data_IF_330028389829
#
_entry.id   IF_330028389829
#
_cell.length_a   1.000
_cell.length_b   1.000
_cell.length_c   1.000
_cell.angle_alpha   90.00
_cell.angle_beta   90.00
_cell.angle_gamma   90.00
#
_symmetry.space_group_name_H-M   'P 1'
#
loop_
_entity.id
_entity.type
_entity.pdbx_description
1 polymer ?
#
# COMPACT_ATOMS: atom_id res chain seq x y z
N UNK A 1 6.23 28.44 -19.98
CA UNK A 1 5.23 27.84 -20.48
C UNK A 1 5.02 27.41 -18.75
N UNK A 2 3.61 27.59 -18.14
CA UNK A 2 3.27 26.76 -17.03
C UNK A 2 1.82 25.89 -17.52
N UNK A 3 2.38 24.80 -16.94
CA UNK A 3 1.13 23.77 -17.41
C UNK A 3 0.26 23.88 -15.40
N UNK A 4 -0.85 24.16 -15.61
CA UNK A 4 -1.80 24.21 -15.01
C UNK A 4 -2.24 22.92 -14.27
N UNK A 5 -1.69 21.96 -13.92
CA UNK A 5 -1.97 20.70 -13.31
C UNK A 5 -3.27 21.21 -11.67
N UNK A 6 -4.09 21.16 -12.01
CA UNK A 6 -5.41 21.34 -11.21
C UNK A 6 -4.88 20.55 -9.92
N UNK A 7 -4.92 21.08 -9.04
CA UNK A 7 -4.45 20.72 -7.76
C UNK A 7 -4.96 18.80 -6.89
N UNK A 8 -5.69 18.21 -7.83
CA UNK A 8 -5.92 17.07 -7.59
C UNK A 8 -6.12 15.68 -8.41
N UNK A 9 -5.49 16.08 -9.60
CA UNK A 9 -5.36 14.70 -10.74
C UNK A 9 -4.00 14.19 -10.25
N UNK A 10 -4.20 12.59 -10.81
CA UNK A 10 -3.16 11.71 -10.47
C UNK A 10 -2.14 12.29 -11.71
N UNK A 11 -0.89 12.26 -10.99
CA UNK A 11 0.24 12.42 -12.07
C UNK A 11 0.19 11.21 -12.47
N UNK A 12 0.48 9.62 -11.84
CA UNK A 12 0.68 8.64 -12.02
C UNK A 12 -0.18 7.56 -11.36
N UNK A 13 -0.63 6.84 -11.68
CA UNK A 13 -1.71 5.80 -10.88
C UNK A 13 -1.37 3.85 -11.55
N UNK A 14 -1.63 3.33 -10.33
CA UNK A 14 -1.60 1.71 -10.70
C UNK A 14 -2.59 1.14 -10.08
N UNK A 15 -3.52 -0.25 -10.06
CA UNK A 15 -4.00 -0.68 -9.25
C UNK A 15 -3.34 -1.88 -9.83
N UNK A 16 -3.84 -3.36 -9.35
CA UNK A 16 -3.08 -4.49 -9.51
C UNK A 16 -3.68 -5.25 -8.49
N UNK A 17 -4.86 -6.44 -8.69
CA UNK A 17 -5.21 -7.37 -7.93
C UNK A 17 -4.82 -8.84 -8.15
N UNK A 18 -4.39 -9.83 -7.09
CA UNK A 18 -4.09 -10.68 -7.62
C UNK A 18 -4.57 -12.00 -6.60
N UNK A 19 -5.19 -12.44 -7.12
CA UNK A 19 -6.51 -13.50 -6.19
C UNK A 19 -6.24 -14.33 -5.32
N UNK A 20 -5.89 -13.80 -4.06
CA UNK A 20 -5.52 -15.17 -2.67
C UNK A 20 -6.34 -16.03 -2.49
N UNK A 21 -7.46 -17.26 -3.03
CA UNK A 21 -8.03 -17.93 -2.76
C UNK A 21 -7.73 -18.50 -1.18
N UNK A 22 -8.16 -18.49 -0.45
CA UNK A 22 -8.22 -18.95 1.30
C UNK A 22 -9.31 -19.70 1.31
N UNK A 23 -9.77 -21.29 0.89
CA UNK A 23 -10.71 -21.99 1.08
C UNK A 23 -11.64 -22.66 2.80
N UNK A 24 -10.20 -22.07 3.70
CA UNK A 24 -10.31 -22.64 5.14
C UNK A 24 -9.68 -21.37 6.37
N UNK A 25 -10.52 -21.18 7.22
CA UNK A 25 -9.84 -20.54 8.20
C UNK A 25 -8.43 -21.18 8.75
N UNK A 26 -7.41 -20.19 8.77
CA UNK A 26 -5.82 -20.76 8.82
C UNK A 26 -5.11 -19.17 8.99
N UNK A 27 -4.42 -19.34 9.68
CA UNK A 27 -3.42 -18.28 10.42
C UNK A 27 -2.79 -17.66 8.70
N UNK A 28 -1.96 -16.38 8.84
CA UNK A 28 -1.39 -16.37 7.72
C UNK A 28 -0.19 -17.22 7.47
N UNK A 29 -0.18 -17.67 5.98
CA UNK A 29 1.12 -18.83 5.55
C UNK A 29 2.35 -18.46 5.69
N UNK A 30 2.60 -17.26 5.25
CA UNK A 30 3.91 -16.64 5.91
C UNK A 30 4.25 -17.14 7.69
N UNK A 31 3.39 -16.63 8.40
CA UNK A 31 3.66 -17.63 10.10
C UNK A 31 3.53 -18.98 10.12
N UNK A 32 2.77 -20.03 9.27
CA UNK A 32 3.52 -21.30 9.19
C UNK A 32 4.56 -21.94 8.60
N UNK A 33 4.84 -20.77 7.42
CA UNK A 33 6.31 -21.72 7.04
C UNK A 33 7.60 -21.32 7.30
N UNK A 34 7.39 -20.04 8.51
CA UNK A 34 8.17 -20.03 8.95
C UNK A 34 8.44 -20.74 10.63
N UNK A 35 7.58 -21.93 10.66
CA UNK A 35 7.72 -22.75 11.76
C UNK A 35 8.15 -24.62 11.03
N UNK A 36 8.69 -24.34 9.70
CA UNK A 36 9.19 -25.73 9.55
C UNK A 36 7.99 -26.62 8.56
N UNK A 37 7.07 -26.68 9.22
CA UNK A 37 6.04 -27.41 8.30
C UNK A 37 5.61 -26.56 6.70
N UNK A 38 6.11 -26.72 5.83
CA UNK A 38 5.77 -26.55 4.27
C UNK A 38 4.44 -27.56 3.85
N UNK A 39 3.20 -26.70 3.91
CA UNK A 39 2.37 -27.55 2.66
C UNK A 39 2.77 -27.61 1.20
N UNK A 40 2.73 -28.85 0.90
CA UNK A 40 2.76 -28.99 -0.62
C UNK A 40 1.78 -29.25 -1.64
N UNK A 41 0.47 -28.25 -0.57
CA UNK A 41 -0.56 -28.62 -1.68
C UNK A 41 -0.86 -27.36 -2.56
N UNK A 42 -1.39 -27.94 -4.07
CA UNK A 42 -1.03 -27.08 -5.22
C UNK A 42 -1.67 -25.23 -4.65
N UNK A 43 -2.71 -25.10 -3.48
CA UNK A 43 -3.03 -24.12 -3.32
C UNK A 43 -1.92 -23.32 -2.38
N UNK A 44 -1.23 -24.07 -1.72
CA UNK A 44 -0.85 -23.17 -0.83
C UNK A 44 1.04 -23.11 -1.94
N UNK A 45 1.48 -22.94 -2.94
CA UNK A 45 2.39 -23.24 -3.97
C UNK A 45 1.91 -21.85 -5.00
N UNK A 46 0.32 -21.61 -5.09
CA UNK A 46 -0.07 -20.80 -6.16
C UNK A 46 -0.39 -19.30 -5.40
N UNK A 47 -0.69 -19.43 -3.43
CA UNK A 47 -0.48 -18.83 -2.79
C UNK A 47 0.59 -17.68 -2.95
N UNK A 48 1.82 -18.84 -2.11
CA UNK A 48 3.16 -18.34 -2.87
C UNK A 48 3.50 -17.65 -3.79
N UNK A 49 3.16 -17.86 -4.86
CA UNK A 49 3.83 -17.53 -6.44
C UNK A 49 3.10 -16.36 -6.43
N UNK A 50 1.93 -16.04 -5.49
CA UNK A 50 1.10 -14.96 -6.43
C UNK A 50 1.44 -13.98 -5.29
N UNK A 51 1.74 -14.15 -3.88
CA UNK A 51 2.72 -13.40 -2.95
C UNK A 51 4.31 -12.87 -3.79
N UNK A 52 4.95 -13.69 -4.28
CA UNK A 52 5.99 -13.71 -4.49
C UNK A 52 5.90 -12.62 -6.04
N UNK A 53 5.06 -12.84 -7.11
CA UNK A 53 4.61 -11.89 -8.07
C UNK A 53 3.67 -10.88 -7.62
N UNK A 54 3.14 -10.40 -6.80
CA UNK A 54 2.70 -9.50 -6.04
C UNK A 54 4.24 -8.60 -5.96
N UNK A 55 5.04 -8.73 -4.75
CA UNK A 55 6.36 -8.26 -4.19
C UNK A 55 7.08 -7.57 -5.59
N UNK A 56 7.24 -8.66 -6.81
CA UNK A 56 7.85 -8.19 -7.64
C UNK A 56 7.40 -7.40 -8.56
N UNK A 57 6.55 -7.07 -8.64
CA UNK A 57 5.00 -5.80 -9.39
C UNK A 57 5.57 -4.65 -8.50
N UNK A 58 5.61 -4.88 -7.89
CA UNK A 58 5.62 -3.81 -6.59
C UNK A 58 7.23 -3.12 -6.38
N UNK A 59 8.10 -3.65 -6.63
CA UNK A 59 9.36 -3.32 -6.60
C UNK A 59 9.53 -2.60 -8.09
N UNK A 60 9.46 -3.58 -8.89
CA UNK A 60 9.37 -2.88 -10.47
C UNK A 60 8.56 -1.31 -10.55
N UNK A 61 7.40 -1.44 -9.98
CA UNK A 61 6.71 -0.15 -10.05
C UNK A 61 7.82 0.69 -9.57
N UNK A 62 7.93 0.73 -8.31
CA UNK A 62 8.37 1.76 -7.21
C UNK A 62 10.08 2.18 -8.06
N UNK A 63 10.62 0.95 -8.67
CA UNK A 63 11.53 1.58 -9.11
C UNK A 63 11.80 2.48 -10.85
N UNK A 64 10.42 1.88 -11.37
CA UNK A 64 9.95 2.90 -12.30
C UNK A 64 9.36 4.26 -11.69
N UNK A 65 8.87 4.54 -10.66
CA UNK A 65 8.77 5.81 -10.43
C UNK A 65 9.52 6.52 -9.03
N UNK A 66 10.77 5.91 -9.26
CA UNK A 66 11.56 6.32 -8.23
C UNK A 66 11.86 7.71 -8.86
N UNK A 67 12.07 8.25 -9.76
CA UNK A 67 12.47 10.07 -10.59
C UNK A 67 11.46 10.67 -9.49
N UNK A 68 10.26 10.48 -9.05
CA UNK A 68 9.15 11.23 -8.94
C UNK A 68 9.16 10.86 -7.47
N UNK A 69 8.74 9.53 -6.98
CA UNK A 69 8.98 10.01 -5.35
C UNK A 69 9.91 9.87 -4.64
N UNK A 70 11.16 10.73 -5.50
CA UNK A 70 12.25 11.79 -4.68
C UNK A 70 11.75 13.13 -4.80
N UNK A 71 11.26 13.76 -5.27
CA UNK A 71 10.27 14.66 -5.64
C UNK A 71 9.51 14.86 -4.70
N UNK A 72 8.69 13.95 -3.83
CA UNK A 72 7.63 14.54 -3.07
C UNK A 72 7.91 14.67 -1.91
N UNK A 73 7.19 15.66 -1.11
CA UNK A 73 7.36 16.09 -0.01
C UNK A 73 7.21 15.62 0.97
N UNK A 74 5.81 14.32 0.78
CA UNK A 74 5.24 13.63 1.76
C UNK A 74 5.16 12.43 1.28
N UNK A 75 5.35 10.95 1.72
CA UNK A 75 4.52 9.60 1.16
C UNK A 75 3.81 8.77 2.28
N UNK A 76 2.12 9.08 1.94
CA UNK A 76 1.16 8.33 2.67
C UNK A 76 0.79 6.87 2.40
N UNK A 77 1.52 6.20 3.43
CA UNK A 77 1.13 4.89 2.64
C UNK A 77 0.16 4.12 3.79
N UNK A 78 -0.32 2.79 3.77
CA UNK A 78 -0.98 1.74 4.13
C UNK A 78 -0.71 0.81 3.58
N UNK A 79 0.07 -0.37 4.85
CA UNK A 79 0.40 -1.75 4.49
C UNK A 79 0.19 -2.17 5.65
N UNK A 80 -1.33 -2.94 6.11
CA UNK A 80 -1.47 -3.61 7.05
C UNK A 80 -0.95 -4.85 7.09
N UNK A 81 -0.31 -5.51 8.44
CA UNK A 81 0.13 -7.11 8.43
C UNK A 81 1.81 -7.15 7.81
N UNK A 82 2.79 -8.11 8.02
CA UNK A 82 4.14 -8.47 8.28
C UNK A 82 4.18 -8.57 6.73
N UNK A 83 3.78 -8.91 5.98
CA UNK A 83 3.84 -9.33 4.00
C UNK A 83 3.72 -7.78 3.64
N UNK A 84 2.67 -6.82 3.86
CA UNK A 84 2.48 -6.18 3.18
C UNK A 84 3.19 -5.54 3.55
N UNK A 85 3.95 -5.02 5.05
CA UNK A 85 5.15 -4.29 4.97
C UNK A 85 6.24 -4.39 4.95
N UNK A 86 6.51 -6.05 4.88
CA UNK A 86 7.61 -6.32 4.00
C UNK A 86 7.95 -6.33 2.41
N UNK A 87 6.75 -5.99 1.89
CA UNK A 87 7.01 -5.86 0.41
C UNK A 87 6.90 -4.60 0.21
N UNK A 88 7.14 -3.28 1.06
CA UNK A 88 7.53 -1.69 1.21
C UNK A 88 8.82 -1.74 1.71
N UNK A 89 8.88 -2.16 2.73
CA UNK A 89 9.88 -2.27 3.60
C UNK A 89 11.15 -3.18 3.99
N UNK A 90 10.82 -4.13 3.31
CA UNK A 90 11.86 -5.77 3.44
C UNK A 90 12.67 -5.86 2.66
N UNK A 91 13.66 -6.73 3.27
CA UNK A 91 14.75 -6.73 2.54
C UNK A 91 15.80 -6.26 1.86
N UNK A 92 16.86 -6.65 0.97
CA UNK A 92 17.81 -5.73 0.91
C UNK A 92 17.33 -4.39 -0.56
N UNK A 93 16.41 -4.96 -1.25
CA UNK A 93 16.13 -4.29 -2.54
C UNK A 93 14.71 -3.15 -1.74
N UNK A 94 14.48 -3.07 -0.58
CA UNK A 94 13.59 -2.66 0.05
C UNK A 94 13.14 -1.03 -0.88
N UNK A 95 11.99 -0.93 -1.62
CA UNK A 95 11.68 0.14 -2.30
C UNK A 95 11.53 1.44 -1.64
N UNK A 96 11.15 1.11 -0.23
CA UNK A 96 11.10 2.43 0.55
C UNK A 96 11.80 1.67 2.33
N UNK A 97 12.51 3.30 2.42
CA UNK A 97 13.31 3.29 3.93
C UNK A 97 12.66 3.86 5.10
N UNK A 98 12.14 3.03 5.94
CA UNK A 98 11.97 3.23 7.27
C UNK A 98 11.87 4.24 7.76
N UNK A 99 13.50 4.77 7.74
CA UNK A 99 14.09 5.93 8.26
C UNK A 99 13.78 7.16 7.44
N UNK A 100 12.95 7.47 6.23
CA UNK A 100 12.75 8.14 5.72
C UNK A 100 11.24 9.47 6.43
N UNK A 101 11.95 10.31 6.46
CA UNK A 101 11.39 11.71 7.13
C UNK A 101 10.04 11.54 6.53
N UNK A 102 9.79 12.15 4.95
CA UNK A 102 8.61 11.78 4.25
C UNK A 102 7.58 10.70 4.78
N UNK A 103 7.80 9.85 4.92
CA UNK A 103 6.84 8.72 5.32
C UNK A 103 5.88 9.11 6.28
N UNK A 104 4.40 8.98 6.15
CA UNK A 104 3.04 9.16 6.70
C UNK A 104 2.51 8.04 7.19
N UNK A 105 1.40 8.01 8.08
CA UNK A 105 0.48 6.39 8.15
C UNK A 105 -0.79 7.18 7.56
N UNK A 106 -1.99 6.51 7.09
CA UNK A 106 -2.93 7.37 6.87
C UNK A 106 -3.81 7.21 7.94
N UNK A 107 -4.00 8.83 8.77
CA UNK A 107 -4.68 8.56 10.33
C UNK A 107 -5.85 8.21 10.19
N UNK A 108 -6.75 7.57 9.17
CA UNK A 108 -8.07 7.31 9.54
C UNK A 108 -8.47 6.12 8.34
N UNK A 109 -9.37 5.32 8.78
CA UNK A 109 -9.62 4.48 8.13
C UNK A 109 -9.85 4.31 6.90
N UNK A 110 -8.85 2.97 5.70
CA UNK A 110 -8.73 2.93 4.52
C UNK A 110 -10.09 1.52 3.61
N UNK A 111 -10.49 1.75 2.70
CA UNK A 111 -11.38 1.03 2.18
C UNK A 111 -10.37 0.22 1.37
N UNK A 112 -10.69 -1.23 0.68
CA UNK A 112 -10.08 -2.07 -0.64
C UNK A 112 -9.31 -0.93 -1.46
N UNK A 113 -8.19 -1.30 -1.52
CA UNK A 113 -6.91 -0.09 -2.33
C UNK A 113 -7.46 -0.35 -3.99
N UNK A 114 -8.03 0.63 -4.54
CA UNK A 114 -8.68 0.85 -5.46
C UNK A 114 -8.05 2.47 -6.11
N UNK A 115 -8.27 2.85 -7.35
CA UNK A 115 -7.96 4.18 -7.78
C UNK A 115 -8.58 4.92 -7.21
N UNK A 116 -9.90 4.86 -6.98
CA UNK A 116 -10.74 5.62 -6.40
C UNK A 116 -11.00 5.74 -4.68
N UNK A 117 -10.86 5.23 -3.95
CA UNK A 117 -10.06 5.08 -2.93
C UNK A 117 -8.75 5.97 -2.53
N UNK A 118 -8.40 5.68 -3.86
CA UNK A 118 -6.80 6.26 -3.80
C UNK A 118 -7.08 7.96 -3.61
N UNK A 119 -7.51 8.32 -4.48
CA UNK A 119 -8.29 9.92 -5.27
C UNK A 119 -9.32 9.84 -3.71
N UNK A 120 -10.00 9.44 -3.06
CA UNK A 120 -10.80 9.71 -1.71
C UNK A 120 -9.75 9.91 -0.77
N UNK A 121 -8.94 9.35 -0.31
CA UNK A 121 -7.91 9.59 0.68
C UNK A 121 -7.40 10.73 0.27
N UNK A 122 -6.76 10.73 -0.64
CA UNK A 122 -6.01 12.23 -1.30
C UNK A 122 -6.67 13.24 -0.79
N UNK A 123 -7.91 13.53 -1.37
CA UNK A 123 -8.94 14.40 -1.24
C UNK A 123 -8.77 14.68 0.55
N UNK A 124 -9.80 13.66 1.54
CA UNK A 124 -9.42 13.84 2.46
C UNK A 124 -8.10 14.67 3.71
N UNK A 125 -6.76 13.73 3.02
CA UNK A 125 -5.77 14.16 3.43
C UNK A 125 -5.19 16.23 2.86
N UNK A 126 -6.13 16.39 2.00
CA UNK A 126 -5.96 17.61 1.56
C UNK A 126 -6.70 18.89 1.89
N UNK A 127 -8.08 18.53 2.53
CA UNK A 127 -9.08 19.24 3.48
C UNK A 127 -8.88 19.44 5.09
N UNK A 128 -9.27 20.63 5.53
CA UNK A 128 -9.21 21.12 6.39
C UNK A 128 -10.61 21.12 6.78
N UNK A 129 -10.95 20.05 7.92
CA UNK A 129 -12.41 20.57 8.65
C UNK A 129 -13.03 21.81 9.56
N UNK A 130 -13.95 22.45 9.94
CA UNK A 130 -14.02 22.78 10.86
C UNK A 130 -15.15 22.86 11.61
N UNK A 131 -14.76 22.17 12.61
CA UNK A 131 -16.29 22.08 13.85
C UNK A 131 -16.72 22.71 14.97
N UNK A 132 -17.95 23.31 14.43
CA UNK A 132 -18.47 24.73 15.38
C UNK A 132 -19.16 23.66 16.43
N UNK A 133 -19.51 24.44 17.52
CA UNK A 133 -20.05 24.04 19.17
C UNK A 133 -21.52 24.13 18.71
N UNK A 134 -22.30 23.15 18.85
CA UNK A 134 -23.61 23.40 18.76
C UNK A 134 -24.22 24.26 19.78
N UNK A 135 -24.45 25.84 19.84
CA UNK A 135 -25.16 26.25 20.63
C UNK A 135 -26.79 25.71 21.18
N UNK A 136 -26.92 24.73 22.21
CA UNK A 136 -28.14 24.23 22.51
C UNK A 136 -28.77 25.86 23.15
N UNK A 137 -29.56 26.05 22.16
CA UNK A 137 -30.71 27.51 22.84
C UNK A 137 -31.93 27.00 23.74
#
# INVERSE_FOLDING_TARGET
>A
MAESTSGGEAILHKTFHSYTVRKAQGGSQSTKDNKGTHSKSAGSSLRRYNEQSLAQHIQELMKTWGPDIVKCDLIFYRAVGRSNMSSLFGGPSAPLLKSDPRLRTIPFPTRRPTFNEVQRVHSLLALTFIYGELQNT
#
